data_IF_650734946974
#
_entry.id   IF_650734946974
#
_cell.length_a   1.000
_cell.length_b   1.000
_cell.length_c   1.000
_cell.angle_alpha   90.00
_cell.angle_beta   90.00
_cell.angle_gamma   90.00
#
_symmetry.space_group_name_H-M   'P 1'
#
loop_
_entity.id
_entity.type
_entity.pdbx_description
1 polymer ?
#
# COMPACT_ATOMS: atom_id res chain seq x y z
N UNK A 1 18.38 6.91 -17.38
CA UNK A 1 17.20 6.11 -16.86
C UNK A 1 17.90 4.53 -16.74
N UNK A 2 17.57 4.03 -15.36
CA UNK A 2 17.75 3.06 -15.41
C UNK A 2 16.05 2.32 -15.45
N UNK A 3 15.95 1.40 -16.36
CA UNK A 3 14.88 0.51 -16.28
C UNK A 3 13.86 -0.23 -15.58
N UNK A 4 12.77 -0.48 -15.17
CA UNK A 4 11.76 -0.92 -14.76
C UNK A 4 12.77 -2.31 -14.98
N UNK A 5 12.37 -3.23 -13.77
CA UNK A 5 12.74 -4.50 -13.47
C UNK A 5 11.35 -5.12 -12.56
N UNK A 6 11.21 -7.04 -13.03
CA UNK A 6 9.86 -7.41 -12.72
C UNK A 6 10.90 -8.70 -11.95
N UNK A 7 10.72 -8.82 -10.43
CA UNK A 7 11.25 -9.69 -9.81
C UNK A 7 11.71 -11.07 -9.89
N UNK A 8 11.21 -11.67 -10.63
CA UNK A 8 10.85 -13.21 -11.37
C UNK A 8 11.54 -13.56 -12.70
N UNK A 9 11.32 -12.42 -13.23
CA UNK A 9 11.48 -12.35 -15.16
C UNK A 9 13.00 -11.13 -15.38
N UNK A 10 13.68 -11.68 -16.21
CA UNK A 10 14.37 -10.37 -16.97
C UNK A 10 13.86 -9.52 -17.93
N UNK A 11 12.40 -9.29 -17.71
CA UNK A 11 11.18 -8.48 -18.15
C UNK A 11 10.90 -7.27 -17.46
N UNK A 12 10.78 -5.93 -18.64
CA UNK A 12 9.93 -4.82 -17.60
C UNK A 12 8.80 -5.32 -17.61
N UNK A 13 8.33 -4.56 -16.11
CA UNK A 13 6.24 -4.95 -16.27
C UNK A 13 6.08 -4.61 -17.07
N UNK A 14 4.51 -5.41 -17.22
CA UNK A 14 3.79 -4.92 -17.97
C UNK A 14 2.44 -4.41 -17.63
N UNK A 15 1.98 -3.05 -17.80
CA UNK A 15 1.12 -2.11 -17.14
C UNK A 15 -0.09 -1.94 -18.25
N UNK A 16 -1.27 -2.51 -18.48
CA UNK A 16 -2.26 -2.69 -19.20
C UNK A 16 -3.26 -1.50 -18.92
N UNK A 17 -3.68 -1.36 -19.74
CA UNK A 17 -4.88 0.18 -19.21
C UNK A 17 -6.22 -0.65 -18.40
N UNK A 18 -6.10 -2.09 -18.50
CA UNK A 18 -6.95 -2.89 -17.71
C UNK A 18 -6.66 -3.06 -16.06
N UNK A 19 -5.01 -2.95 -16.23
CA UNK A 19 -4.53 -2.66 -14.89
C UNK A 19 -4.55 -1.29 -13.92
N UNK A 20 -4.84 -0.15 -15.07
CA UNK A 20 -5.19 1.01 -14.26
C UNK A 20 -6.39 1.40 -14.01
N UNK A 21 -7.09 0.42 -15.19
CA UNK A 21 -8.90 0.85 -14.96
C UNK A 21 -9.63 -0.08 -13.40
N UNK A 22 -8.70 -1.12 -13.40
CA UNK A 22 -8.87 -1.98 -12.47
C UNK A 22 -8.47 -1.08 -10.90
N UNK A 23 -7.75 -0.41 -11.04
CA UNK A 23 -7.44 0.31 -9.89
C UNK A 23 -7.89 1.60 -9.43
N UNK A 24 -8.49 2.06 -10.68
CA UNK A 24 -10.00 3.27 -10.68
C UNK A 24 -10.91 2.88 -9.86
N UNK A 25 -11.41 1.12 -10.11
CA UNK A 25 -12.86 0.87 -10.16
C UNK A 25 -12.47 0.63 -8.09
N UNK A 26 -11.00 -0.23 -7.67
CA UNK A 26 -11.17 -0.11 -6.25
C UNK A 26 -10.87 0.72 -5.67
N UNK A 27 -9.94 1.77 -6.07
CA UNK A 27 -9.95 3.67 -5.53
C UNK A 27 -11.62 4.24 -5.33
N UNK A 28 -12.79 3.57 -6.40
CA UNK A 28 -13.70 4.07 -6.27
C UNK A 28 -14.69 4.04 -5.76
N UNK A 29 -14.45 2.69 -4.69
CA UNK A 29 -15.39 1.76 -3.03
C UNK A 29 -14.51 3.09 -2.20
N UNK A 30 -13.68 3.39 -2.35
CA UNK A 30 -13.08 4.85 -1.11
C UNK A 30 -12.88 3.33 0.03
N UNK A 31 -12.39 2.86 0.58
CA UNK A 31 -12.08 1.90 1.39
C UNK A 31 -11.81 2.49 3.16
N UNK A 32 -11.27 3.38 2.76
CA UNK A 32 -10.78 4.34 3.66
C UNK A 32 -11.06 5.44 3.88
N UNK A 33 -12.41 5.37 3.05
CA UNK A 33 -12.97 6.79 3.56
C UNK A 33 -12.72 8.35 3.21
N UNK A 34 -11.74 8.54 2.51
CA UNK A 34 -10.96 9.19 2.43
C UNK A 34 -10.27 9.43 0.44
N UNK A 35 -10.52 9.74 0.04
CA UNK A 35 -10.52 9.59 -1.66
C UNK A 35 -9.06 9.56 -2.05
N UNK A 36 -8.19 10.42 -1.50
CA UNK A 36 -6.64 10.36 -1.53
C UNK A 36 -5.82 9.03 -1.11
N UNK A 37 -6.28 8.52 -0.24
CA UNK A 37 -5.81 7.37 0.66
C UNK A 37 -6.38 6.45 -0.08
N UNK A 38 -7.53 6.22 -0.39
CA UNK A 38 -8.12 4.76 -1.43
C UNK A 38 -7.60 4.72 -2.77
N UNK A 39 -7.48 5.93 -3.41
CA UNK A 39 -6.88 6.50 -4.49
C UNK A 39 -5.29 5.83 -4.76
N UNK A 40 -4.39 6.30 -3.79
CA UNK A 40 -3.03 5.93 -3.47
C UNK A 40 -3.18 4.32 -3.54
N UNK A 41 -3.67 3.63 -2.45
CA UNK A 41 -3.57 1.78 -1.94
C UNK A 41 -4.25 1.55 -3.20
N UNK A 42 -5.01 1.60 -3.80
CA UNK A 42 -5.41 1.37 -5.22
C UNK A 42 -4.69 1.25 -6.30
N UNK A 43 -3.75 1.87 -6.40
CA UNK A 43 -2.77 2.15 -7.50
C UNK A 43 -1.59 1.35 -6.69
N UNK A 44 -1.52 1.28 -5.58
CA UNK A 44 -0.42 0.33 -5.16
C UNK A 44 -0.93 -0.82 -5.06
N UNK A 45 -1.79 -1.67 -4.66
CA UNK A 45 -2.16 -2.82 -5.22
C UNK A 45 -2.16 -2.97 -6.23
N UNK A 46 -2.29 -2.57 -7.20
CA UNK A 46 -2.47 -3.00 -8.81
C UNK A 46 -1.03 -2.56 -9.46
N UNK A 47 -0.21 -1.83 -8.76
CA UNK A 47 1.45 -1.59 -9.70
C UNK A 47 2.19 -2.00 -8.80
N UNK A 48 2.12 -2.43 -7.85
CA UNK A 48 3.42 -2.72 -6.98
C UNK A 48 3.83 -4.56 -7.00
N UNK A 49 3.07 -4.99 -7.68
CA UNK A 49 3.38 -6.61 -7.57
C UNK A 49 4.35 -6.98 -8.79
N UNK A 50 5.22 -7.95 -8.14
CA UNK A 50 5.82 -8.39 -8.96
C UNK A 50 7.46 -7.40 -9.65
N UNK A 51 7.40 -6.58 -8.43
CA UNK A 51 8.48 -5.34 -8.53
C UNK A 51 9.95 -6.10 -7.66
N UNK A 52 11.02 -5.69 -8.52
CA UNK A 52 12.36 -5.87 -7.40
C UNK A 52 11.81 -4.67 -6.47
N UNK A 53 12.86 -4.53 -5.43
CA UNK A 53 12.82 -3.63 -4.58
C UNK A 53 13.34 -2.06 -5.30
N UNK A 54 13.92 -2.58 -6.10
CA UNK A 54 14.29 -0.39 -6.52
C UNK A 54 13.18 -0.48 -7.01
N UNK A 55 12.71 -0.93 -8.28
CA UNK A 55 11.77 -0.36 -9.15
C UNK A 55 10.16 -0.41 -8.28
N UNK A 56 10.04 -1.31 -7.01
CA UNK A 56 8.70 -0.72 -6.12
C UNK A 56 8.94 0.51 -5.55
N UNK A 57 9.85 0.76 -5.33
CA UNK A 57 10.10 2.34 -4.64
C UNK A 57 10.15 3.41 -5.23
N UNK A 58 10.68 2.97 -6.70
CA UNK A 58 10.24 4.11 -7.89
C UNK A 58 8.86 3.83 -8.22
N UNK A 59 8.31 3.35 -8.28
CA UNK A 59 7.32 3.49 -8.33
C UNK A 59 5.72 4.08 -7.48
N UNK A 60 5.91 3.28 -6.21
CA UNK A 60 5.37 3.62 -4.88
C UNK A 60 5.57 5.59 -4.77
N UNK A 61 7.09 5.76 -5.16
CA UNK A 61 7.39 7.23 -5.03
C UNK A 61 6.35 7.67 -6.25
N UNK A 62 6.32 7.71 -7.50
CA UNK A 62 5.79 7.93 -8.38
C UNK A 62 4.01 7.88 -8.43
N UNK A 63 3.67 7.01 -8.37
CA UNK A 63 2.11 6.75 -7.08
C UNK A 63 1.42 8.02 -6.22
N UNK A 64 2.13 8.06 -5.55
CA UNK A 64 2.09 9.33 -4.57
C UNK A 64 2.24 10.53 -5.28
N UNK A 65 3.55 10.54 -5.81
CA UNK A 65 3.67 11.97 -6.65
C UNK A 65 2.33 12.49 -7.97
N UNK A 66 2.06 11.70 -8.64
CA UNK A 66 0.55 11.93 -9.41
C UNK A 66 -0.41 11.53 -9.20
N UNK A 67 -1.07 10.75 -7.92
CA UNK A 67 -2.12 10.34 -7.35
C UNK A 67 -2.67 11.29 -6.26
N UNK A 68 -1.74 11.63 -5.96
CA UNK A 68 -2.15 12.82 -4.39
C UNK A 68 -1.54 14.29 -4.09
N UNK A 69 0.10 14.45 -4.82
CA UNK A 69 0.66 15.16 -4.30
C UNK A 69 0.37 16.24 -5.37
N UNK A 70 0.24 16.15 -6.48
CA UNK A 70 -0.31 17.43 -8.03
C UNK A 70 -1.19 17.34 -7.56
N UNK A 71 -2.48 17.05 -6.65
CA UNK A 71 -3.61 16.54 -7.03
C UNK A 71 -4.29 17.47 -5.53
N UNK A 72 -3.88 17.33 -4.49
CA UNK A 72 -4.26 17.82 -3.35
C UNK A 72 -3.66 18.36 -2.49
N UNK A 73 -3.30 19.39 -1.33
CA UNK A 73 -2.70 19.96 -0.40
C UNK A 73 -1.38 19.02 0.87
N UNK A 74 -1.38 17.78 0.16
CA UNK A 74 -0.91 16.68 1.01
C UNK A 74 0.50 16.59 0.86
N UNK A 75 1.64 16.99 2.30
CA UNK A 75 3.12 17.04 1.62
C UNK A 75 3.57 16.10 1.58
N UNK A 76 3.39 14.90 2.28
CA UNK A 76 3.65 13.69 2.18
C UNK A 76 3.21 12.56 2.47
N UNK A 77 3.49 11.43 2.18
CA UNK A 77 3.03 9.69 2.89
C UNK A 77 2.44 9.23 3.99
N UNK A 78 2.93 10.38 5.07
CA UNK A 78 2.77 10.36 6.50
C UNK A 78 1.38 10.48 6.76
N UNK A 79 1.74 12.15 6.26
CA UNK A 79 0.18 13.16 6.26
C UNK A 79 -1.07 12.32 5.79
N UNK A 80 -0.50 11.62 4.65
CA UNK A 80 -1.51 10.93 3.78
C UNK A 80 -2.30 10.05 4.85
N UNK A 81 -1.25 8.97 5.49
CA UNK A 81 -1.47 7.60 5.67
C UNK A 81 -2.55 8.07 7.23
N UNK A 82 -1.64 9.32 7.88
CA UNK A 82 -2.22 9.83 9.22
C UNK A 82 -4.34 10.01 9.42
N UNK A 83 -4.52 10.85 8.13
CA UNK A 83 -5.62 11.26 7.89
C UNK A 83 -7.08 10.61 8.09
N UNK A 84 -6.36 9.19 7.56
CA UNK A 84 -7.57 8.09 7.51
C UNK A 84 -7.62 7.00 8.69
N UNK A 85 -8.23 7.73 9.97
CA UNK A 85 -8.67 6.92 11.03
C UNK A 85 -10.47 6.50 10.46
N UNK A 86 -10.39 5.17 10.76
CA UNK A 86 -11.49 4.40 10.59
C UNK A 86 -11.79 4.43 11.60
N UNK A 87 -12.78 4.51 12.02
CA UNK A 87 -13.83 4.53 13.60
C UNK A 87 -13.25 3.19 13.71
N UNK A 88 -12.13 3.96 15.33
CA UNK A 88 -11.37 3.18 16.20
C UNK A 88 -12.45 1.67 17.26
N UNK A 89 -12.70 0.80 16.62
CA UNK A 89 -13.36 0.09 17.33
C UNK A 89 -11.91 -0.54 18.22
N UNK A 90 -12.82 -0.88 19.27
CA UNK A 90 -11.91 -1.60 20.53
C UNK A 90 -11.49 -3.12 19.88
N UNK A 91 -11.83 -3.68 18.76
CA UNK A 91 -11.52 -4.48 18.48
C UNK A 91 -10.72 -4.39 17.15
N UNK A 92 -10.09 -3.33 16.49
CA UNK A 92 -8.92 -3.13 15.78
C UNK A 92 -7.43 -3.05 16.29
N UNK A 93 -6.46 -3.43 15.53
CA UNK A 93 -5.15 -3.48 15.91
C UNK A 93 -4.66 -2.56 14.86
N UNK A 94 -3.62 -1.43 15.09
CA UNK A 94 -2.84 -0.77 13.69
C UNK A 94 -1.66 -1.63 13.65
N UNK A 95 -0.92 -2.13 12.34
CA UNK A 95 -0.41 -2.55 11.70
C UNK A 95 0.25 -2.07 10.33
N UNK A 96 1.18 -1.42 10.03
CA UNK A 96 2.02 -0.53 9.00
C UNK A 96 0.94 0.23 8.76
N UNK A 97 0.54 0.81 9.13
CA UNK A 97 -0.61 2.03 8.95
C UNK A 97 -1.75 1.93 8.80
N UNK A 98 -1.76 0.47 9.04
CA UNK A 98 -3.60 -0.20 8.40
C UNK A 98 -4.33 -0.63 9.66
N UNK A 99 -5.30 0.04 10.16
CA UNK A 99 -6.65 -1.07 10.80
C UNK A 99 -7.34 -2.11 10.66
N UNK A 100 -6.75 -3.11 10.96
CA UNK A 100 -7.26 -4.91 10.77
C UNK A 100 -7.81 -5.29 12.01
N UNK A 101 -8.94 -6.11 11.60
CA UNK A 101 -9.74 -6.17 12.92
C UNK A 101 -9.29 -7.24 13.55
N UNK A 102 -8.76 -7.53 14.92
CA UNK A 102 -8.05 -8.72 15.62
C UNK A 102 -9.00 -9.99 15.42
N UNK A 103 -8.24 -10.71 15.38
CA UNK A 103 -8.94 -12.12 15.63
C UNK A 103 -8.96 -13.11 17.18
N UNK A 104 -9.54 -13.66 17.19
CA UNK A 104 -9.40 -14.53 18.76
C UNK A 104 -8.13 -15.02 19.07
N UNK A 105 -7.31 -14.99 18.35
CA UNK A 105 -5.88 -15.52 18.77
C UNK A 105 -5.20 -14.77 19.96
N UNK A 106 -4.65 -14.95 20.83
CA UNK A 106 -3.98 -14.23 21.53
C UNK A 106 -2.22 -13.55 20.97
N UNK A 107 -2.23 -12.71 21.71
CA UNK A 107 -0.86 -11.72 21.16
C UNK A 107 0.15 -12.34 21.71
N UNK A 108 0.98 -13.08 20.72
CA UNK A 108 2.13 -13.92 21.42
C UNK A 108 3.43 -12.73 20.67
N UNK A 109 4.18 -11.97 21.51
CA UNK A 109 5.40 -11.25 22.04
C UNK A 109 6.64 -12.18 21.39
N UNK A 110 7.41 -12.43 20.31
CA UNK A 110 8.63 -13.17 20.24
C UNK A 110 9.74 -12.28 20.40
N UNK A 111 10.52 -11.91 21.17
CA UNK A 111 11.79 -10.72 21.11
C UNK A 111 12.80 -10.91 20.32
N UNK A 112 12.85 -12.74 19.87
CA UNK A 112 13.71 -13.08 18.82
C UNK A 112 13.22 -12.45 17.65
N UNK A 113 11.99 -12.34 17.44
CA UNK A 113 11.88 -12.21 15.86
C UNK A 113 12.56 -10.97 15.14
N UNK A 114 13.00 -11.26 14.29
CA UNK A 114 13.77 -10.01 13.69
C UNK A 114 13.14 -9.35 12.11
N UNK A 115 12.27 -8.35 12.70
CA UNK A 115 11.56 -7.42 11.39
C UNK A 115 12.33 -6.80 10.26
N UNK A 116 12.86 -7.46 9.53
CA UNK A 116 13.64 -6.78 8.14
C UNK A 116 12.91 -5.77 7.45
N UNK A 117 13.58 -4.97 6.60
CA UNK A 117 13.06 -4.30 5.45
C UNK A 117 11.76 -4.76 4.45
N UNK A 118 12.10 -6.55 4.11
CA UNK A 118 11.48 -7.08 3.55
C UNK A 118 10.49 -7.56 3.81
N UNK A 119 10.75 -7.80 5.35
CA UNK A 119 9.57 -8.66 5.68
C UNK A 119 8.56 -7.11 6.30
N UNK A 120 8.70 -5.81 6.37
CA UNK A 120 8.04 -5.16 6.82
C UNK A 120 7.47 -4.55 5.36
N UNK A 121 7.70 -4.85 4.28
CA UNK A 121 7.06 -4.33 2.87
C UNK A 121 6.24 -5.10 2.71
N UNK A 122 6.80 -6.59 2.96
CA UNK A 122 5.54 -7.99 2.39
C UNK A 122 4.55 -7.67 3.47
N UNK A 123 4.48 -7.30 4.70
CA UNK A 123 3.57 -7.08 5.86
C UNK A 123 2.64 -6.11 5.27
N UNK A 124 3.17 -4.85 4.79
CA UNK A 124 2.88 -3.52 4.02
C UNK A 124 1.42 -4.11 3.05
N UNK A 125 2.52 -5.16 2.25
CA UNK A 125 1.37 -5.20 1.10
C UNK A 125 0.59 -6.56 1.68
N UNK A 126 0.95 -6.96 2.57
CA UNK A 126 -0.72 -7.60 3.34
C UNK A 126 -2.10 -7.16 3.80
N UNK A 127 -1.58 -6.38 4.88
CA UNK A 127 -1.84 -5.30 5.50
C UNK A 127 -3.08 -4.44 4.49
N UNK A 128 -2.52 -3.94 3.24
CA UNK A 128 -3.19 -3.35 2.28
C UNK A 128 -4.14 -4.29 1.63
N UNK A 129 -3.85 -5.65 1.28
CA UNK A 129 -5.30 -6.35 0.73
C UNK A 129 -6.19 -6.82 1.88
N UNK A 130 -5.93 -6.68 3.43
CA UNK A 130 -6.71 -7.18 3.65
C UNK A 130 -7.31 -6.17 5.10
N UNK A 131 -6.93 -4.94 4.82
CA UNK A 131 -7.54 -3.65 4.90
C UNK A 131 -8.79 -3.76 4.31
N UNK A 132 -9.94 -3.81 4.38
CA UNK A 132 -11.22 -3.48 3.95
C UNK A 132 -12.23 -3.32 4.52
#
# INVERSE_FOLDING_TARGET
>A
SSGLSSGFQSASPCYTLRTYCRALMDASENRFHYTWRSLYEAFCLSFLTELDASSYETVKKMIFEYTVRKCSSIPDLKSLLSRCSVISDSRCVEICGYKLVRGSAEVNVDPSYVLTDTVKRNLEDLCRVVSS
#
